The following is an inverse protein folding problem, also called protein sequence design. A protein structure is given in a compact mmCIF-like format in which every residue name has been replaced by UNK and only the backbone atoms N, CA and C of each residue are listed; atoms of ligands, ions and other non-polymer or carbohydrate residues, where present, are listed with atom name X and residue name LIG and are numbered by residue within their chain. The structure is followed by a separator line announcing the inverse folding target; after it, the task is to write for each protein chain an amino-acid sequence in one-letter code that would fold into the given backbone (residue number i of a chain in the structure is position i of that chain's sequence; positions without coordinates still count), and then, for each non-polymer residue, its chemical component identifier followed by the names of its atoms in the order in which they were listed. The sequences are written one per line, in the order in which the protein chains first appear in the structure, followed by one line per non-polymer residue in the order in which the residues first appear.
data_IF_914979464182
#
_entry.id   IF_914979464182
#
_cell.length_a   1.000
_cell.length_b   1.000
_cell.length_c   1.000
_cell.angle_alpha   90.00
_cell.angle_beta   90.00
_cell.angle_gamma   90.00
#
_symmetry.space_group_name_H-M   'P 1'
#
loop_
_entity.id
_entity.type
_entity.pdbx_description
1 polymer ?
#
# COMPACT_ATOMS: atom_id res chain seq x y z
N UNK A 1 -54.21 -79.22 -18.02
CA UNK A 1 -53.43 -78.86 -19.25
C UNK A 1 -52.40 -78.61 -18.62
N UNK A 2 -51.52 -79.19 -19.20
CA UNK A 2 -49.77 -78.72 -19.51
C UNK A 2 -49.37 -77.26 -18.99
N UNK A 3 -48.16 -77.50 -18.55
CA UNK A 3 -46.71 -78.15 -18.71
C UNK A 3 -45.79 -77.36 -17.48
N UNK A 4 -44.97 -78.46 -17.18
CA UNK A 4 -44.19 -78.33 -15.93
C UNK A 4 -43.18 -77.00 -16.77
N UNK A 5 -41.89 -76.36 -16.05
CA UNK A 5 -40.62 -76.64 -16.32
C UNK A 5 -39.99 -75.26 -15.53
N UNK A 6 -39.78 -75.71 -14.36
CA UNK A 6 -37.80 -75.89 -14.23
C UNK A 6 -37.09 -74.63 -13.87
N UNK A 7 -36.24 -74.98 -12.67
CA UNK A 7 -34.69 -74.28 -13.02
C UNK A 7 -34.83 -73.07 -11.90
N UNK A 8 -34.65 -73.15 -10.44
CA UNK A 8 -33.46 -73.61 -9.89
C UNK A 8 -32.27 -71.98 -10.10
N UNK A 9 -31.54 -71.56 -9.33
CA UNK A 9 -31.27 -71.86 -7.67
C UNK A 9 -30.33 -70.73 -7.38
N UNK A 10 -30.32 -69.94 -6.77
CA UNK A 10 -28.58 -69.21 -6.02
C UNK A 10 -28.36 -68.07 -6.45
N UNK A 11 -28.19 -67.19 -6.16
CA UNK A 11 -26.68 -66.87 -5.10
C UNK A 11 -27.09 -65.62 -4.05
N UNK A 12 -27.05 -66.22 -2.50
CA UNK A 12 -27.48 -65.02 -1.77
C UNK A 12 -25.82 -64.88 -1.51
N UNK A 13 -25.78 -63.14 -1.37
CA UNK A 13 -24.82 -62.29 -1.55
C UNK A 13 -24.72 -60.89 -1.39
N UNK A 14 -24.57 -60.58 0.33
CA UNK A 14 -24.05 -59.16 0.31
C UNK A 14 -25.73 -57.91 0.98
N UNK A 15 -25.78 -58.46 2.28
CA UNK A 15 -26.36 -57.35 3.20
C UNK A 15 -25.32 -56.39 3.36
N UNK A 16 -24.91 -55.36 3.58
CA UNK A 16 -24.00 -54.83 4.48
C UNK A 16 -23.34 -53.88 3.23
N UNK A 17 -23.24 -52.68 2.90
CA UNK A 17 -22.26 -51.57 2.65
C UNK A 17 -23.21 -50.07 3.28
N UNK A 18 -23.67 -50.22 4.05
CA UNK A 18 -23.57 -48.96 4.79
C UNK A 18 -22.10 -48.30 5.35
N UNK A 19 -22.33 -47.22 4.36
CA UNK A 19 -20.52 -46.28 4.93
C UNK A 19 -20.67 -45.08 3.61
N UNK A 20 -20.35 -43.67 4.08
CA UNK A 20 -20.82 -42.71 3.68
C UNK A 20 -20.27 -41.81 2.22
N UNK A 21 -20.90 -41.48 1.37
CA UNK A 21 -20.33 -40.35 0.92
C UNK A 21 -19.84 -39.40 1.69
N UNK A 22 -18.99 -39.44 2.32
CA UNK A 22 -18.39 -38.20 3.33
C UNK A 22 -16.87 -38.29 3.58
N UNK A 23 -16.33 -38.00 2.54
CA UNK A 23 -15.05 -37.96 2.31
C UNK A 23 -14.42 -36.82 1.00
N UNK A 24 -15.10 -36.30 0.11
CA UNK A 24 -14.75 -35.12 -0.66
C UNK A 24 -15.05 -33.46 0.14
N UNK A 25 -14.62 -33.93 1.22
CA UNK A 25 -14.01 -32.62 1.79
C UNK A 25 -12.48 -32.48 0.32
N UNK A 26 -12.33 -31.79 -0.01
CA UNK A 26 -11.28 -31.08 -0.83
C UNK A 26 -10.58 -30.60 0.02
N UNK A 27 -9.47 -31.22 0.40
CA UNK A 27 -8.31 -29.97 1.25
C UNK A 27 -7.79 -29.77 0.01
N UNK A 28 -8.31 -28.62 0.19
CA UNK A 28 -7.40 -27.08 -0.85
C UNK A 28 -6.29 -27.17 -0.11
N UNK A 29 -5.52 -27.72 -0.29
CA UNK A 29 -4.06 -27.58 0.08
C UNK A 29 -3.80 -25.84 -0.06
N UNK A 30 -4.11 -25.38 1.17
CA UNK A 30 -3.74 -23.86 0.53
C UNK A 30 -1.77 -24.10 -0.41
N UNK A 31 -2.30 -23.83 -1.56
CA UNK A 31 -1.03 -23.89 -2.26
C UNK A 31 -0.52 -22.36 -1.90
N UNK A 32 0.97 -22.97 -1.28
CA UNK A 32 1.80 -21.97 -1.13
C UNK A 32 2.06 -20.79 -2.45
N UNK A 33 1.10 -19.67 -2.42
CA UNK A 33 1.13 -19.18 -3.52
C UNK A 33 1.79 -17.38 -3.54
N UNK A 34 3.28 -17.51 -4.11
CA UNK A 34 3.78 -16.42 -3.96
C UNK A 34 3.61 -15.28 -4.87
N UNK A 35 3.84 -14.34 -4.80
CA UNK A 35 3.34 -13.48 -5.91
C UNK A 35 4.68 -12.15 -5.19
N UNK A 36 5.19 -11.48 -6.87
CA UNK A 36 5.41 -10.40 -6.34
C UNK A 36 5.10 -9.06 -6.72
N UNK A 37 5.19 -8.19 -5.08
CA UNK A 37 4.50 -7.14 -5.25
C UNK A 37 4.59 -6.13 -6.41
N UNK A 38 3.05 -5.31 -6.75
CA UNK A 38 3.06 -4.36 -8.45
C UNK A 38 2.11 -3.39 -7.79
N UNK A 39 2.50 -2.12 -8.78
CA UNK A 39 0.87 -1.16 -8.37
C UNK A 39 -0.16 -1.54 -7.94
N UNK A 40 -0.80 -0.79 -7.36
CA UNK A 40 -2.35 -1.10 -7.28
C UNK A 40 -2.90 -1.66 -8.92
N UNK A 41 -3.02 -0.36 -9.87
CA UNK A 41 -3.15 -0.46 -10.98
C UNK A 41 -3.14 -1.68 -12.05
N UNK A 42 -1.76 -2.49 -11.82
CA UNK A 42 -1.28 -3.51 -12.14
C UNK A 42 -2.57 -4.40 -11.93
N UNK A 43 -3.28 -4.59 -10.61
CA UNK A 43 -4.42 -5.40 -10.21
C UNK A 43 -6.06 -5.08 -10.30
N UNK A 44 -6.10 -4.14 -11.23
CA UNK A 44 -7.31 -3.39 -11.34
C UNK A 44 -7.56 -2.21 -10.77
N UNK A 45 -7.00 -2.12 -9.27
CA UNK A 45 -7.14 -1.02 -8.62
C UNK A 45 -6.48 0.31 -9.13
N UNK A 46 -7.48 1.30 -8.47
CA UNK A 46 -6.63 2.86 -8.82
C UNK A 46 -7.52 3.65 -7.34
N UNK A 47 -6.84 5.04 -7.06
CA UNK A 47 -7.32 6.19 -5.95
C UNK A 47 -8.40 6.78 -7.50
N UNK A 48 -9.50 6.93 -6.43
CA UNK A 48 -10.88 7.83 -6.55
C UNK A 48 -10.37 9.12 -6.27
N UNK A 49 -9.67 9.76 -7.23
CA UNK A 49 -9.41 11.35 -7.06
C UNK A 49 -10.90 12.10 -7.30
N UNK A 50 -11.48 11.59 -7.63
CA UNK A 50 -12.86 12.23 -7.88
C UNK A 50 -13.69 12.83 -6.42
N UNK A 51 -13.23 11.29 -5.48
CA UNK A 51 -13.75 11.92 -3.87
C UNK A 51 -13.17 12.53 -3.02
N UNK A 52 -11.93 12.76 -3.77
CA UNK A 52 -10.69 13.77 -2.73
C UNK A 52 -11.27 15.00 -3.09
N UNK A 53 -11.62 16.15 -2.14
CA UNK A 53 -11.61 17.36 -1.84
C UNK A 53 -10.79 18.19 -2.66
N UNK A 54 -11.49 19.20 -3.16
CA UNK A 54 -10.52 20.25 -4.92
C UNK A 54 -9.13 20.38 -3.46
N UNK A 55 -9.61 21.41 -2.17
CA UNK A 55 -8.39 21.88 -1.57
C UNK A 55 -7.48 20.86 -1.05
N UNK A 56 -7.35 19.56 -1.21
CA UNK A 56 -6.49 18.30 -0.76
C UNK A 56 -5.77 17.82 -2.11
N UNK A 57 -6.43 17.49 -3.14
CA UNK A 57 -6.37 17.31 -4.33
C UNK A 57 -5.40 18.72 -5.44
N UNK A 58 -5.53 19.81 -5.08
CA UNK A 58 -4.56 20.81 -5.25
C UNK A 58 -3.20 20.96 -5.58
N UNK A 59 -2.94 20.79 -4.06
CA UNK A 59 -1.43 20.11 -2.94
C UNK A 59 -1.08 18.23 -3.47
N UNK A 60 -1.75 17.79 -4.22
CA UNK A 60 -1.73 16.76 -4.49
C UNK A 60 -1.33 16.02 -5.36
N UNK A 61 -0.21 14.90 -5.41
CA UNK A 61 0.50 14.21 -6.76
C UNK A 61 0.36 12.49 -6.54
N UNK A 62 0.19 12.17 -7.97
CA UNK A 62 0.35 10.79 -7.74
C UNK A 62 1.36 9.89 -8.83
N UNK A 63 2.06 9.57 -8.30
CA UNK A 63 3.13 8.85 -8.87
C UNK A 63 3.53 7.81 -8.82
N UNK A 64 4.38 7.04 -10.11
CA UNK A 64 4.57 5.92 -10.33
C UNK A 64 6.17 5.65 -10.30
N UNK A 65 6.69 4.21 -10.20
CA UNK A 65 8.55 4.59 -10.39
C UNK A 65 9.29 5.54 -11.32
N UNK A 66 8.28 5.41 -12.46
CA UNK A 66 8.95 5.97 -13.99
C UNK A 66 8.94 7.92 -13.59
N UNK A 67 7.95 8.65 -12.49
CA UNK A 67 7.94 9.41 -12.21
C UNK A 67 8.60 9.97 -10.81
N UNK A 68 8.91 8.83 -10.18
CA UNK A 68 9.53 9.15 -8.25
C UNK A 68 9.89 7.82 -8.49
N UNK A 69 11.49 7.89 -8.31
CA UNK A 69 12.39 6.58 -8.10
C UNK A 69 12.29 6.82 -6.71
N UNK A 70 12.46 5.22 -5.85
CA UNK A 70 12.50 4.60 -5.20
C UNK A 70 13.31 3.19 -4.78
N UNK A 71 14.50 3.51 -4.69
CA UNK A 71 14.91 2.30 -4.85
C UNK A 71 14.95 1.11 -4.06
N UNK A 72 14.59 1.57 -2.82
CA UNK A 72 14.24 0.60 -1.32
C UNK A 72 12.94 -0.13 -1.94
N UNK A 73 12.43 -0.01 -2.70
CA UNK A 73 11.01 -0.59 -2.75
C UNK A 73 11.04 -2.10 -4.37
N UNK A 74 10.47 -2.87 -4.09
CA UNK A 74 10.99 -3.70 -5.58
C UNK A 74 9.18 -4.17 -5.87
N UNK A 75 9.57 -4.10 -7.52
CA UNK A 75 8.52 -3.92 -8.48
C UNK A 75 7.62 -2.34 -8.18
N UNK A 76 6.45 -2.63 -8.87
CA UNK A 76 5.67 -1.87 -9.61
C UNK A 76 5.20 -0.62 -8.15
N UNK A 77 4.92 0.65 -8.06
CA UNK A 77 4.68 1.18 -7.04
C UNK A 77 3.62 2.06 -7.48
N UNK A 78 2.51 2.88 -6.44
CA UNK A 78 2.13 4.15 -6.56
C UNK A 78 2.52 5.22 -5.47
N UNK A 79 3.09 5.95 -5.60
CA UNK A 79 3.36 6.98 -4.72
C UNK A 79 2.11 7.73 -4.17
N UNK A 80 1.44 8.29 -3.14
CA UNK A 80 0.71 9.51 -3.13
C UNK A 80 1.87 10.66 -2.23
N UNK A 81 1.92 11.71 -3.25
CA UNK A 81 2.63 12.64 -2.61
C UNK A 81 1.71 13.55 -2.36
N UNK A 82 1.82 14.86 -1.69
CA UNK A 82 1.90 16.03 -1.28
C UNK A 82 2.60 17.17 -1.60
N UNK A 83 2.28 17.91 -1.99
CA UNK A 83 3.32 19.37 -2.05
C UNK A 83 3.25 19.95 -0.80
N UNK A 84 4.54 19.97 -0.16
CA UNK A 84 5.14 21.60 0.72
C UNK A 84 5.24 22.83 -0.22
N UNK A 85 4.91 23.80 0.02
CA UNK A 85 4.73 25.25 -0.26
C UNK A 85 5.86 25.82 0.77
N UNK A 86 6.87 26.26 0.44
CA UNK A 86 8.07 27.49 1.17
C UNK A 86 7.99 28.55 0.54
N UNK A 87 8.83 29.36 0.28
CA UNK A 87 9.22 30.56 0.40
C UNK A 87 10.41 30.67 -0.65
N UNK A 88 11.08 28.98 -1.10
CA UNK A 88 12.14 28.70 -2.02
C UNK A 88 11.41 27.83 -2.99
N UNK A 89 10.14 27.05 -3.24
CA UNK A 89 9.44 27.07 -3.68
C UNK A 89 8.38 25.61 -3.55
N UNK A 90 8.43 24.41 -4.39
CA UNK A 90 7.40 23.34 -4.04
C UNK A 90 7.91 21.96 -4.04
N UNK A 91 7.87 21.45 -3.19
CA UNK A 91 8.59 20.28 -3.21
C UNK A 91 7.34 18.70 -2.70
N UNK A 92 7.74 18.06 -3.84
CA UNK A 92 6.63 16.65 -3.42
C UNK A 92 7.16 15.90 -2.58
N UNK A 93 6.79 15.20 -1.61
CA UNK A 93 6.82 15.04 -0.18
C UNK A 93 5.65 13.33 -0.43
N UNK A 94 6.39 12.17 -0.05
CA UNK A 94 5.39 10.78 -0.52
C UNK A 94 4.79 10.89 0.69
N UNK A 95 3.42 10.72 1.08
CA UNK A 95 2.68 9.89 1.86
C UNK A 95 2.17 8.82 2.05
N UNK A 96 2.51 7.95 1.03
CA UNK A 96 2.03 6.82 0.97
C UNK A 96 3.00 6.17 -0.23
N UNK A 97 3.14 5.12 -0.11
CA UNK A 97 3.46 4.17 -1.28
C UNK A 97 2.58 2.76 -0.77
N UNK A 98 2.06 2.85 -2.01
CA UNK A 98 1.06 1.68 -2.26
C UNK A 98 1.87 0.61 -3.27
N UNK A 99 1.83 -0.70 -2.37
CA UNK A 99 1.74 -1.64 -3.42
C UNK A 99 0.46 -2.95 -2.67
N UNK A 100 0.81 -3.68 -4.02
CA UNK A 100 -0.64 -4.56 -3.92
C UNK A 100 0.08 -6.52 -4.47
N UNK A 101 -0.61 -7.31 -4.16
CA UNK A 101 -0.62 -8.84 -4.51
C UNK A 101 -1.95 -8.85 -4.47
N UNK A 102 -1.85 -10.22 -4.97
CA UNK A 102 -3.60 -10.84 -5.46
C UNK A 102 -4.11 -11.28 -3.65
N UNK A 103 -5.37 -11.25 -3.37
CA UNK A 103 -5.64 -11.74 -1.89
C UNK A 103 -5.95 -13.20 -1.77
N UNK A 104 -5.16 -14.19 -2.79
CA UNK A 104 -4.80 -15.36 -2.22
C UNK A 104 -3.29 -15.66 -2.09
N UNK A 105 -2.51 -14.23 -2.24
CA UNK A 105 -1.12 -14.66 -1.88
C UNK A 105 -0.56 -14.96 -0.61
N UNK A 106 0.10 -15.98 -0.23
CA UNK A 106 0.42 -16.27 0.84
C UNK A 106 2.03 -16.03 1.35
N UNK A 107 3.05 -15.53 0.11
CA UNK A 107 4.21 -15.12 0.73
C UNK A 107 4.28 -14.14 -0.67
N UNK A 108 4.91 -13.14 -0.22
CA UNK A 108 5.68 -11.75 -1.01
C UNK A 108 7.17 -12.27 -1.39
N UNK A 109 7.27 -12.48 -2.91
CA UNK A 109 8.52 -12.67 -3.60
C UNK A 109 9.32 -11.30 -3.74
N UNK A 110 10.62 -11.09 -2.53
CA UNK A 110 11.45 -10.12 -2.53
C UNK A 110 12.64 -10.10 -3.24
N UNK A 111 13.45 -9.59 -3.70
CA UNK A 111 14.73 -9.74 -4.26
C UNK A 111 15.80 -10.15 -3.35
N UNK A 112 15.82 -10.34 -2.17
CA UNK A 112 16.39 -10.65 -0.57
C UNK A 112 15.75 -12.12 -0.78
N UNK A 113 14.42 -12.51 -1.14
CA UNK A 113 13.95 -13.77 -0.57
C UNK A 113 12.41 -13.72 -0.77
N UNK A 114 11.64 -14.72 -0.27
CA UNK A 114 9.86 -15.05 -0.10
C UNK A 114 9.80 -14.71 1.50
N UNK A 115 9.12 -14.27 1.45
CA UNK A 115 8.90 -13.49 3.09
C UNK A 115 7.27 -13.68 3.47
N UNK A 116 6.61 -14.13 4.31
CA UNK A 116 5.48 -14.13 4.85
C UNK A 116 4.65 -12.94 4.31
N UNK A 117 3.36 -13.09 4.17
CA UNK A 117 2.30 -11.93 4.21
C UNK A 117 1.81 -11.30 5.29
N UNK A 118 2.16 -11.97 6.00
CA UNK A 118 1.75 -11.59 7.53
C UNK A 118 3.24 -11.04 8.20
N UNK A 119 4.46 -10.79 7.64
CA UNK A 119 5.38 -10.18 7.40
C UNK A 119 4.50 -8.47 7.45
N UNK A 120 3.99 -8.13 6.27
CA UNK A 120 3.66 -6.89 5.80
C UNK A 120 2.36 -6.67 6.45
N UNK A 121 1.25 -7.55 7.49
CA UNK A 121 0.13 -7.20 8.14
C UNK A 121 0.11 -5.76 8.47
N UNK A 122 1.27 -5.28 9.09
CA UNK A 122 0.88 -3.84 9.62
C UNK A 122 0.92 -3.14 8.61
N UNK A 123 1.32 -2.98 7.64
CA UNK A 123 1.39 -2.18 6.25
C UNK A 123 -0.15 -2.15 5.50
N UNK A 124 -1.23 -3.35 5.51
CA UNK A 124 -2.11 -3.47 5.48
C UNK A 124 -3.23 -2.13 4.88
N UNK A 125 -3.65 -1.91 3.89
CA UNK A 125 -4.74 -0.54 4.34
C UNK A 125 -5.68 -0.90 3.42
N UNK A 126 -5.36 -1.43 3.14
CA UNK A 126 -7.26 -2.23 1.62
C UNK A 126 -7.00 -3.94 1.43
N UNK A 127 -7.85 -4.35 1.74
CA UNK A 127 -8.17 -5.70 1.59
C UNK A 127 -9.70 -6.15 0.52
N UNK A 128 -9.93 -6.87 0.25
CA UNK A 128 -11.09 -7.92 -0.66
C UNK A 128 -10.38 -9.04 -0.76
N UNK A 129 -11.44 -9.41 -1.60
CA UNK A 129 -11.90 -10.86 -2.65
C UNK A 129 -10.09 -10.87 -3.38
N UNK A 130 -10.45 -10.03 -4.17
CA UNK A 130 -9.19 -9.88 -5.42
C UNK A 130 -7.73 -9.68 -4.98
N UNK A 131 -7.57 -8.39 -4.07
CA UNK A 131 -6.37 -7.59 -3.71
C UNK A 131 -6.11 -7.51 -2.73
N UNK A 132 -4.80 -7.53 -1.87
CA UNK A 132 -4.31 -6.89 -0.67
C UNK A 132 -3.81 -5.53 -0.92
N UNK A 133 -3.62 -4.52 -0.04
CA UNK A 133 -2.68 -3.32 -1.06
C UNK A 133 -2.20 -2.91 0.73
N UNK A 134 -1.12 -2.58 0.90
CA UNK A 134 -0.28 -2.09 1.70
C UNK A 134 0.53 -0.51 1.16
N UNK A 135 0.39 0.12 2.97
CA UNK A 135 0.99 1.64 2.71
C UNK A 135 2.31 1.29 3.09
N UNK A 136 3.60 1.35 2.30
CA UNK A 136 4.81 0.52 3.01
C UNK A 136 5.42 2.08 3.23
N UNK A 137 4.79 3.11 3.06
CA UNK A 137 5.48 4.25 3.87
C UNK A 137 6.43 4.32 5.03
N UNK A 138 5.45 3.64 6.24
CA UNK A 138 5.76 3.24 7.32
C UNK A 138 7.30 2.59 7.77
N UNK A 139 7.69 1.21 6.78
CA UNK A 139 8.66 0.89 6.51
C UNK A 139 9.67 1.58 5.95
N UNK A 140 9.67 2.11 5.34
CA UNK A 140 10.69 3.11 4.35
C UNK A 140 10.91 4.61 5.81
N UNK A 141 10.59 5.12 6.22
CA UNK A 141 10.72 6.19 7.07
C UNK A 141 9.88 5.68 8.60
N UNK A 142 10.34 4.68 8.91
CA UNK A 142 10.11 4.44 10.65
C UNK A 142 10.48 5.79 11.46
N UNK A 143 11.44 6.51 11.34
CA UNK A 143 11.82 7.70 12.33
C UNK A 143 10.90 8.78 12.52
N UNK A 144 9.59 8.89 11.36
CA UNK A 144 8.49 9.69 11.39
C UNK A 144 8.16 10.19 10.48
N UNK A 145 6.71 10.58 10.85
CA UNK A 145 5.72 11.29 9.77
C UNK A 145 5.96 12.36 9.01
N UNK A 146 6.24 12.19 7.62
CA UNK A 146 6.45 13.96 6.99
C UNK A 146 6.28 15.01 7.42
N UNK A 147 5.04 15.93 8.01
CA UNK A 147 5.17 17.09 8.67
C UNK A 147 6.34 16.83 9.75
N UNK A 148 6.52 15.95 10.60
CA UNK A 148 7.72 15.99 11.95
C UNK A 148 9.03 15.95 11.15
N UNK A 149 9.53 15.06 9.75
CA UNK A 149 10.65 14.96 8.94
C UNK A 149 10.75 16.66 8.88
N UNK A 150 9.69 16.86 7.92
CA UNK A 150 10.03 18.46 7.20
C UNK A 150 10.28 19.33 8.44
N UNK A 151 9.06 19.75 9.68
CA UNK A 151 9.50 20.30 11.08
C UNK A 151 11.02 20.54 11.44
N UNK A 152 11.71 18.67 11.97
CA UNK A 152 13.15 19.20 11.80
C UNK A 152 14.09 19.37 11.25
N UNK A 153 13.73 19.41 10.18
CA UNK A 153 14.46 19.82 8.65
C UNK A 153 14.53 21.22 8.76
N UNK A 154 13.56 21.95 9.07
CA UNK A 154 13.22 23.26 8.75
C UNK A 154 13.89 23.94 9.66
N UNK A 155 14.06 23.23 11.18
CA UNK A 155 14.50 23.90 12.29
C UNK A 155 15.87 23.33 12.32
N UNK A 156 16.64 22.22 11.98
CA UNK A 156 18.13 22.05 11.41
C UNK A 156 18.40 23.51 10.69
N UNK A 157 17.77 23.36 9.54
CA UNK A 157 18.42 24.46 8.44
C UNK A 157 18.35 26.00 9.17
N UNK A 158 17.37 25.73 10.05
CA UNK A 158 17.26 27.74 10.47
C UNK A 158 18.09 27.91 11.04
N UNK A 159 18.77 27.22 12.26
CA UNK A 159 20.01 27.28 13.02
C UNK A 159 20.58 26.96 12.04
N UNK A 160 21.04 26.43 11.40
CA UNK A 160 22.33 26.45 10.44
C UNK A 160 22.63 27.69 10.01
N UNK A 161 21.74 28.20 8.89
CA UNK A 161 21.24 29.55 8.36
C UNK A 161 22.43 30.52 9.42
N UNK A 162 21.84 30.32 10.66
CA UNK A 162 21.78 31.97 11.43
C UNK A 162 23.82 31.40 11.55
N UNK A 163 23.93 30.17 12.12
CA UNK A 163 25.33 30.02 12.36
C UNK A 163 26.02 30.30 11.32
N UNK A 164 26.47 29.87 9.96
CA UNK A 164 26.55 30.73 9.12
C UNK A 164 26.98 31.97 8.80
N UNK A 165 25.93 32.48 9.16
CA UNK A 165 25.14 34.47 9.17
C UNK A 165 26.61 34.90 9.52
N UNK A 166 26.59 34.39 11.60
CA UNK A 166 27.29 35.19 12.20
C UNK A 166 28.25 34.73 12.00
N UNK A 167 28.87 33.56 11.33
CA UNK A 167 30.43 33.17 10.92
C UNK A 167 31.03 34.06 9.51
N UNK A 168 30.17 35.10 9.14
CA UNK A 168 30.29 35.38 7.97
C UNK A 168 30.50 34.44 7.04
N UNK A 169 29.81 33.52 7.23
CA UNK A 169 29.82 33.19 5.42
C UNK A 169 28.20 32.91 4.16
N UNK A 170 27.59 33.64 4.73
CA UNK A 170 26.39 34.47 3.82
C UNK A 170 26.86 35.94 4.13
N UNK A 171 26.85 36.24 2.89
CA UNK A 171 26.53 38.13 2.80
C UNK A 171 25.43 38.23 3.11
N UNK A 172 25.13 39.50 3.85
CA UNK A 172 24.44 40.25 4.15
C UNK A 172 22.75 40.45 3.53
N UNK A 173 23.17 40.34 1.96
CA UNK A 173 21.83 40.54 0.85
C UNK A 173 21.62 38.97 0.49
N UNK A 174 21.80 38.39 1.11
CA UNK A 174 21.75 36.73 1.07
C UNK A 174 20.73 35.99 2.20
N UNK A 175 21.11 36.72 3.44
CA UNK A 175 20.37 36.32 4.66
C UNK A 175 18.88 36.72 4.64
N UNK A 176 18.29 35.50 4.45
CA UNK A 176 16.96 36.07 4.25
C UNK A 176 16.41 35.74 6.44
N UNK A 177 16.13 36.66 7.13
CA UNK A 177 15.46 36.79 8.24
C UNK A 177 14.61 36.34 8.51
N UNK A 178 13.69 35.13 8.37
CA UNK A 178 12.61 34.36 8.33
C UNK A 178 12.64 34.42 9.80
N UNK A 179 11.87 34.43 10.76
CA UNK A 179 11.35 33.86 11.93
C UNK A 179 10.80 32.32 12.11
N UNK A 180 11.40 31.62 12.55
CA UNK A 180 11.41 30.10 12.77
C UNK A 180 10.14 29.84 12.65
N UNK A 181 9.29 30.57 13.44
CA UNK A 181 7.75 30.26 13.63
C UNK A 181 7.30 30.21 12.70
N UNK A 182 7.46 31.38 10.98
CA UNK A 182 6.43 31.96 10.01
C UNK A 182 6.89 30.04 9.58
N UNK A 183 8.09 29.65 9.26
CA UNK A 183 8.61 28.50 9.08
C UNK A 183 7.52 26.92 9.37
N UNK A 184 7.87 26.82 10.22
CA UNK A 184 6.90 25.94 11.39
C UNK A 184 5.42 26.15 10.60
N UNK A 185 4.86 27.53 10.77
CA UNK A 185 3.57 27.72 10.50
C UNK A 185 3.25 26.88 9.15
N UNK A 186 3.95 27.11 8.18
CA UNK A 186 4.04 26.01 7.04
C UNK A 186 3.85 24.75 6.87
N UNK A 187 4.55 23.76 7.78
CA UNK A 187 4.59 22.74 7.77
C UNK A 187 3.17 22.04 8.56
N UNK A 188 2.52 22.82 9.12
CA UNK A 188 1.37 23.09 9.80
C UNK A 188 0.25 21.97 8.70
N UNK A 189 0.15 22.91 7.32
CA UNK A 189 -0.52 22.62 6.13
C UNK A 189 -0.49 21.09 5.79
N UNK A 190 0.76 20.61 6.01
CA UNK A 190 1.62 19.35 5.28
C UNK A 190 0.31 18.22 6.83
N UNK A 191 0.34 18.37 7.69
CA UNK A 191 -0.61 17.67 8.90
C UNK A 191 -1.58 17.51 8.30
N UNK A 192 -2.43 18.41 8.13
CA UNK A 192 -3.82 18.33 7.29
C UNK A 192 -3.50 17.10 6.40
N UNK A 193 -2.90 17.15 5.44
CA UNK A 193 -2.61 16.32 3.79
C UNK A 193 -2.24 14.88 4.67
N UNK A 194 -1.40 14.71 5.16
CA UNK A 194 -0.68 13.66 5.99
C UNK A 194 -2.05 12.93 6.66
N UNK A 195 -2.67 13.53 7.47
CA UNK A 195 -3.85 12.63 8.16
C UNK A 195 -5.04 12.89 7.57
N UNK A 196 -5.36 13.76 6.56
CA UNK A 196 -5.93 13.58 5.45
C UNK A 196 -5.94 11.76 4.52
N UNK A 197 -5.04 11.61 4.26
CA UNK A 197 -4.57 10.57 3.03
C UNK A 197 -4.39 9.12 4.03
N UNK A 198 -3.71 9.25 5.02
CA UNK A 198 -3.78 8.13 6.60
C UNK A 198 -5.57 7.90 6.93
N UNK A 199 -6.16 8.43 6.57
CA UNK A 199 -7.69 8.37 7.07
C UNK A 199 -8.36 7.85 5.85
N UNK A 200 -8.28 8.38 4.69
CA UNK A 200 -8.69 8.47 3.58
C UNK A 200 -8.77 7.54 2.63
N UNK A 201 -7.36 7.37 2.56
CA UNK A 201 -7.12 6.53 1.01
C UNK A 201 -7.38 4.92 1.61
N UNK A 202 -7.60 4.36 2.52
CA UNK A 202 -8.45 2.71 1.91
C UNK A 202 -9.68 3.36 1.42
N UNK A 203 -10.64 4.54 1.50
CA UNK A 203 -11.82 4.73 1.45
C UNK A 203 -11.77 5.23 -0.26
N UNK A 204 -10.51 5.76 -0.73
CA UNK A 204 -10.46 6.01 -2.30
C UNK A 204 -10.04 5.00 -3.10
N UNK A 205 -9.81 3.80 -2.45
CA UNK A 205 -9.03 2.21 -3.22
C UNK A 205 -10.42 1.93 -3.67
N UNK A 206 -10.55 2.24 -4.96
CA UNK A 206 -11.48 1.37 -5.79
C UNK A 206 -11.01 0.63 -7.16
N UNK A 207 -11.75 -0.29 -7.11
CA UNK A 207 -11.48 -1.16 -8.64
C UNK A 207 -11.80 -0.20 -9.89
N UNK A 208 -11.17 -0.33 -10.53
CA UNK A 208 -11.10 0.40 -12.15
C UNK A 208 -12.22 0.27 -12.69
N UNK A 209 -13.10 0.77 -13.18
CA UNK A 209 -13.88 0.66 -14.05
C UNK A 209 -13.33 0.56 -15.57
N UNK A 210 -12.79 1.08 -15.93
CA UNK A 210 -11.34 0.69 -17.24
C UNK A 210 -10.52 -0.31 -17.35
N UNK A 211 -11.16 -1.58 -16.82
CA UNK A 211 -10.44 -2.74 -17.75
C UNK A 211 -10.31 -2.79 -19.33
N UNK A 212 -9.59 -1.86 -19.79
CA UNK A 212 -9.43 -2.25 -21.19
C UNK A 212 -8.35 -3.57 -21.47
#
# INVERSE_FOLDING_TARGET
MKKQRLISRLVAGSLVLLLPVLSLSGCTSNQNQVSAPTSPEQLGYTIDQQQIPQVVMEDSVFLNQETFYCPELSGDFTAVGVYWHDYLGSDAYPVAFLQAVPANTTKIKLPSGEIAVSDWEQYQIFQNQDVIIYDLYPMLYPEGTVPERIAQEVERSYYQTQEEYQAGKIPPERYFNEPLNSRLTQTRYLNYLWEYYHQQLPQLIQKSSDLK
#
